data_IF_020741717586
#
_entry.id   IF_020741717586
#
_cell.length_a   1.000
_cell.length_b   1.000
_cell.length_c   1.000
_cell.angle_alpha   90.00
_cell.angle_beta   90.00
_cell.angle_gamma   90.00
#
_symmetry.space_group_name_H-M   'P 1'
#
loop_
_entity.id
_entity.type
_entity.pdbx_description
1 polymer ?
#
# COMPACT_ATOMS: atom_id res chain seq x y z
N UNK A 1 26.11 5.29 -10.32
CA UNK A 1 25.13 4.14 -9.81
C UNK A 1 24.59 4.32 -8.64
N UNK A 2 23.22 4.99 -8.18
CA UNK A 2 22.84 5.25 -6.99
C UNK A 2 22.64 4.09 -6.75
N UNK A 3 23.25 3.34 -5.10
CA UNK A 3 22.58 2.52 -4.44
C UNK A 3 21.87 2.92 -3.91
N UNK A 4 20.30 2.09 -4.56
CA UNK A 4 19.05 2.21 -4.08
C UNK A 4 19.00 0.94 -2.69
N UNK A 5 19.21 1.75 -1.60
CA UNK A 5 18.93 0.49 -0.40
C UNK A 5 17.64 -0.29 -1.00
N UNK A 6 17.80 -1.75 -1.21
CA UNK A 6 16.76 -2.39 -1.25
C UNK A 6 16.14 -2.67 0.50
N UNK A 7 14.73 -2.14 0.51
CA UNK A 7 13.83 -1.92 1.68
C UNK A 7 13.53 -3.57 2.44
N UNK A 8 14.01 -3.74 3.50
CA UNK A 8 12.93 -5.09 3.19
C UNK A 8 11.62 -5.29 3.19
N UNK A 9 11.34 -6.57 2.91
CA UNK A 9 9.76 -6.60 2.80
C UNK A 9 9.15 -6.79 4.57
N UNK A 10 7.98 -5.88 4.71
CA UNK A 10 7.39 -5.96 5.70
C UNK A 10 6.54 -7.09 6.43
N UNK A 11 6.86 -7.98 6.94
CA UNK A 11 6.16 -9.43 6.78
C UNK A 11 4.66 -9.18 7.88
N UNK A 12 3.44 -8.36 7.07
CA UNK A 12 2.42 -8.29 7.38
C UNK A 12 2.11 -9.45 7.12
N UNK A 13 0.77 -9.88 8.75
CA UNK A 13 0.20 -11.18 8.84
C UNK A 13 -1.06 -10.56 7.57
N UNK A 14 -1.66 -11.22 7.21
CA UNK A 14 -3.00 -11.08 6.41
C UNK A 14 -3.78 -12.11 6.09
N UNK A 15 -4.67 -12.18 6.68
CA UNK A 15 -5.92 -12.98 6.23
C UNK A 15 -5.82 -13.57 5.16
N UNK A 16 -6.17 -15.32 4.80
CA UNK A 16 -6.35 -15.68 2.89
C UNK A 16 -7.29 -14.75 2.44
N UNK A 17 -8.01 -14.56 2.97
CA UNK A 17 -9.42 -14.00 1.97
C UNK A 17 -9.22 -12.38 1.83
N UNK A 18 -8.48 -11.86 2.54
CA UNK A 18 -8.49 -10.17 2.33
C UNK A 18 -6.97 -10.62 1.19
N UNK A 19 -5.99 -11.28 1.51
CA UNK A 19 -4.71 -11.80 0.17
C UNK A 19 -5.60 -12.06 -1.05
N UNK A 20 -6.06 -13.15 -0.95
CA UNK A 20 -6.91 -13.28 -2.85
C UNK A 20 -7.17 -12.01 -3.52
N UNK A 21 -8.22 -11.13 -2.29
CA UNK A 21 -8.72 -9.90 -2.85
C UNK A 21 -7.91 -9.09 -3.38
N UNK A 22 -6.72 -8.99 -2.70
CA UNK A 22 -5.85 -8.05 -3.02
C UNK A 22 -5.01 -8.20 -4.08
N UNK A 23 -4.59 -9.62 -4.09
CA UNK A 23 -4.17 -10.23 -5.36
C UNK A 23 -4.65 -10.04 -7.13
N UNK A 24 -6.15 -10.13 -6.56
CA UNK A 24 -6.71 -10.16 -7.80
C UNK A 24 -6.88 -8.51 -8.14
N UNK A 25 -6.74 -8.04 -7.46
CA UNK A 25 -6.66 -6.33 -7.79
C UNK A 25 -5.81 -5.97 -7.86
N UNK A 26 -4.55 -6.45 -7.90
CA UNK A 26 -3.42 -6.06 -7.75
C UNK A 26 -2.89 -6.66 -9.66
N UNK A 27 -3.65 -7.67 -9.97
CA UNK A 27 -3.46 -8.14 -11.24
C UNK A 27 -3.98 -7.40 -12.10
N UNK A 28 -5.77 -6.67 -12.13
CA UNK A 28 -6.70 -6.17 -12.61
C UNK A 28 -5.43 -4.40 -12.65
N UNK A 29 -4.73 -4.38 -11.84
CA UNK A 29 -4.20 -2.89 -11.86
C UNK A 29 -2.62 -2.91 -12.28
N UNK A 30 -2.28 -3.86 -12.56
CA UNK A 30 -0.59 -3.92 -13.26
C UNK A 30 0.31 -3.68 -12.24
N UNK A 31 0.20 -3.79 -11.02
CA UNK A 31 1.17 -3.67 -10.12
C UNK A 31 1.33 -4.83 -9.30
N UNK A 32 2.52 -4.84 -8.80
CA UNK A 32 2.26 -5.76 -7.64
C UNK A 32 1.49 -5.80 -6.26
N UNK A 33 1.07 -6.91 -5.85
CA UNK A 33 0.78 -6.77 -4.46
C UNK A 33 1.42 -6.00 -3.66
N UNK A 34 2.59 -5.59 -3.19
CA UNK A 34 2.92 -4.55 -2.49
C UNK A 34 3.01 -3.23 -2.66
N UNK A 35 2.91 -3.07 -4.24
CA UNK A 35 2.83 -1.71 -4.43
C UNK A 35 1.18 -1.26 -4.67
N UNK A 36 0.12 -1.74 -4.64
CA UNK A 36 -1.20 -1.75 -4.69
C UNK A 36 -1.72 -1.85 -2.69
N UNK A 37 -0.93 -2.12 -2.20
CA UNK A 37 -1.55 -2.32 -0.77
C UNK A 37 -0.54 -0.85 -0.21
N UNK A 38 0.78 -0.37 -0.67
CA UNK A 38 1.72 0.96 -0.85
C UNK A 38 0.41 2.36 -1.03
N UNK A 39 -0.30 1.97 -2.19
CA UNK A 39 -1.26 3.08 -2.84
C UNK A 39 -2.29 3.37 -1.76
N UNK A 40 -2.94 1.92 -1.40
CA UNK A 40 -4.12 2.19 -0.45
C UNK A 40 -3.96 2.83 0.83
N UNK A 41 -2.29 2.35 1.24
CA UNK A 41 -2.23 3.09 2.72
C UNK A 41 -1.88 4.63 2.46
N UNK A 42 -0.88 4.99 0.83
CA UNK A 42 -0.82 6.49 0.99
C UNK A 42 -1.97 6.99 0.91
N UNK A 43 -2.93 6.46 0.01
CA UNK A 43 -4.41 7.07 -0.13
C UNK A 43 -5.19 7.87 1.06
N UNK A 44 -5.22 6.46 1.78
CA UNK A 44 -5.89 6.65 3.36
C UNK A 44 -4.71 7.95 4.52
N UNK A 45 -3.38 7.85 4.13
CA UNK A 45 -2.77 8.55 5.26
C UNK A 45 -2.88 9.81 4.29
N UNK A 46 -2.97 10.52 2.86
CA UNK A 46 -3.02 11.80 2.77
C UNK A 46 -4.93 12.21 2.94
N UNK A 47 -5.49 11.39 2.63
CA UNK A 47 -7.31 12.33 3.44
C UNK A 47 -7.27 11.88 5.01
N UNK A 48 -6.38 11.21 6.13
CA UNK A 48 -6.28 11.50 7.03
C UNK A 48 -5.94 12.77 7.79
N UNK A 49 -4.44 13.67 7.21
CA UNK A 49 -3.76 14.43 6.90
C UNK A 49 -4.55 15.89 6.75
N UNK A 50 -5.06 15.57 5.08
CA UNK A 50 -6.19 16.99 4.77
C UNK A 50 -6.95 17.20 5.73
N UNK A 51 -7.71 15.90 6.50
CA UNK A 51 -8.75 16.31 7.05
C UNK A 51 -8.66 16.90 8.53
N UNK A 52 -7.26 16.75 9.03
CA UNK A 52 -6.49 16.81 10.14
C UNK A 52 -6.10 18.57 9.98
N UNK A 53 -5.87 18.92 9.14
CA UNK A 53 -5.35 20.32 8.38
C UNK A 53 -6.48 21.49 8.29
N UNK A 54 -7.93 20.56 7.98
CA UNK A 54 -9.02 21.78 7.38
C UNK A 54 -9.49 21.84 9.02
N UNK A 55 -9.55 20.85 10.19
CA UNK A 55 -10.34 20.77 11.43
C UNK A 55 -9.36 21.71 12.55
N UNK A 56 -8.57 22.41 11.85
CA UNK A 56 -7.12 23.21 12.70
C UNK A 56 -7.26 24.45 11.96
#
# INVERSE_FOLDING_TARGET
MSHKQRIPPYPLRMPPELREWYEEESNESGRSLNAEIVKILKDRMNRVIGQRKNAA
#
